data_IF_387338761079
#
_entry.id   IF_387338761079
#
_cell.length_a   1.000
_cell.length_b   1.000
_cell.length_c   1.000
_cell.angle_alpha   90.00
_cell.angle_beta   90.00
_cell.angle_gamma   90.00
#
_symmetry.space_group_name_H-M   'P 1'
#
loop_
_entity.id
_entity.type
_entity.pdbx_description
1 polymer ?
#
# COMPACT_ATOMS: atom_id res chain seq x y z
N UNK A 1 10.03 10.27 7.31
CA UNK A 1 8.95 9.38 6.51
C UNK A 1 9.91 9.14 5.27
N UNK A 2 10.15 10.01 4.17
CA UNK A 2 10.72 9.79 3.12
C UNK A 2 12.72 9.32 3.59
N UNK A 3 13.17 10.06 4.75
CA UNK A 3 14.18 9.78 5.04
C UNK A 3 14.34 8.04 5.22
N UNK A 4 13.31 7.89 6.17
CA UNK A 4 13.29 5.97 6.65
C UNK A 4 13.33 5.00 5.41
N UNK A 5 12.73 5.42 4.42
CA UNK A 5 12.51 4.88 3.14
C UNK A 5 13.64 4.21 2.55
N UNK A 6 14.77 5.70 2.78
CA UNK A 6 15.70 6.23 1.80
C UNK A 6 16.87 5.44 2.47
N UNK A 7 17.05 5.36 3.57
CA UNK A 7 17.90 4.78 4.44
C UNK A 7 17.31 2.97 4.83
N UNK A 8 16.44 2.99 4.09
CA UNK A 8 15.99 1.22 3.72
C UNK A 8 16.79 0.50 2.58
N UNK A 9 16.36 1.87 1.26
CA UNK A 9 16.52 1.27 0.26
C UNK A 9 18.15 1.80 0.05
N UNK A 10 18.98 2.22 0.77
CA UNK A 10 20.43 2.46 0.61
C UNK A 10 20.79 1.34 1.52
N UNK A 11 20.29 0.49 2.35
CA UNK A 11 20.72 -0.56 2.62
C UNK A 11 20.51 -2.10 2.42
N UNK A 12 20.20 -1.71 0.79
CA UNK A 12 19.72 -2.89 -0.02
C UNK A 12 21.03 -3.38 -1.45
N UNK A 13 21.36 -4.55 -1.14
CA UNK A 13 22.49 -5.05 -1.66
C UNK A 13 22.49 -6.02 -3.72
N UNK A 14 20.98 -4.82 -3.72
CA UNK A 14 21.13 -4.97 -5.15
C UNK A 14 19.63 -3.83 -5.63
N UNK A 15 19.89 -3.08 -6.99
CA UNK A 15 18.70 -2.60 -7.40
C UNK A 15 17.21 -3.38 -7.48
N UNK A 16 17.33 -4.30 -7.52
CA UNK A 16 15.53 -5.58 -7.89
C UNK A 16 15.41 -5.28 -6.45
N UNK A 17 15.98 -5.63 -5.41
CA UNK A 17 15.67 -5.62 -3.95
C UNK A 17 15.19 -4.10 -3.13
N UNK A 18 16.22 -3.26 -3.78
CA UNK A 18 15.53 -1.74 -3.29
C UNK A 18 14.24 -1.77 -3.78
N UNK A 19 14.08 -1.67 -5.39
CA UNK A 19 13.03 -1.43 -5.91
C UNK A 19 11.22 -2.41 -5.24
N UNK A 20 12.09 -3.54 -5.13
CA UNK A 20 10.48 -4.30 -4.35
C UNK A 20 10.25 -3.95 -2.56
N UNK A 21 11.14 -3.75 -1.80
CA UNK A 21 11.09 -2.63 -0.88
C UNK A 21 10.22 -1.28 -0.89
N UNK A 22 10.42 -0.63 -2.32
CA UNK A 22 9.55 0.38 -2.10
C UNK A 22 8.41 0.28 -2.47
N UNK A 23 8.71 -0.84 -3.34
CA UNK A 23 6.97 -1.36 -3.79
C UNK A 23 6.42 -2.09 -2.48
N UNK A 24 6.43 -2.75 -2.25
CA UNK A 24 6.18 -3.53 -0.66
C UNK A 24 5.69 -1.91 0.42
N UNK A 25 6.73 -1.45 0.63
CA UNK A 25 6.11 -0.37 1.17
C UNK A 25 5.02 0.55 0.79
N UNK A 26 4.85 1.25 -0.87
CA UNK A 26 4.09 1.30 -0.92
C UNK A 26 2.54 0.76 -1.28
N UNK A 27 2.84 -0.33 -1.08
CA UNK A 27 1.42 -1.19 -1.14
C UNK A 27 1.25 -1.74 0.17
N UNK A 28 1.72 -1.36 1.56
CA UNK A 28 1.12 -1.18 2.69
C UNK A 28 0.83 0.20 3.10
N UNK A 29 1.25 1.04 2.45
CA UNK A 29 0.82 2.72 2.53
C UNK A 29 -0.93 2.56 1.79
N UNK A 30 -0.91 2.06 1.26
CA UNK A 30 -2.13 1.98 0.21
C UNK A 30 -3.15 1.11 0.77
N UNK A 31 -2.85 -0.17 1.70
CA UNK A 31 -3.65 -1.11 2.45
C UNK A 31 -4.15 -0.20 4.00
N UNK A 32 -3.09 0.77 4.24
CA UNK A 32 -3.66 1.46 5.99
C UNK A 32 -4.83 2.59 5.41
N UNK A 33 -4.41 3.27 4.21
CA UNK A 33 -5.17 4.10 3.64
C UNK A 33 -6.51 3.81 3.17
N UNK A 34 -6.97 2.34 2.54
CA UNK A 34 -8.19 1.77 2.29
C UNK A 34 -8.46 1.36 3.84
N UNK A 35 -8.01 1.24 4.57
CA UNK A 35 -8.20 0.57 6.22
C UNK A 35 -9.35 1.78 6.37
N UNK A 36 -8.18 3.03 6.84
CA UNK A 36 -8.59 4.10 7.22
C UNK A 36 -10.09 5.07 6.72
N UNK A 37 -10.08 4.46 5.33
CA UNK A 37 -11.21 4.97 4.63
C UNK A 37 -12.71 4.20 4.90
N UNK A 38 -12.98 2.86 5.72
CA UNK A 38 -13.58 1.83 5.78
C UNK A 38 -13.40 1.24 4.60
N UNK A 39 -12.45 1.37 3.64
CA UNK A 39 -12.91 0.17 2.40
C UNK A 39 -12.81 -1.06 2.53
N UNK A 40 -12.05 -1.89 3.68
CA UNK A 40 -12.49 -3.35 4.27
C UNK A 40 -13.37 -3.64 4.72
N UNK A 41 -14.52 -2.72 4.82
CA UNK A 41 -15.89 -3.12 5.36
C UNK A 41 -16.50 -3.79 4.20
N UNK A 42 -16.72 -3.40 2.84
CA UNK A 42 -17.13 -4.34 1.52
C UNK A 42 -16.14 -5.39 0.51
N UNK A 43 -14.62 -4.89 1.17
CA UNK A 43 -13.52 -5.41 0.22
C UNK A 43 -13.11 -6.63 1.20
N UNK A 44 -12.54 -7.92 0.80
CA UNK A 44 -11.77 -8.76 1.60
C UNK A 44 -10.51 -8.44 0.66
N UNK A 45 -9.86 -8.26 1.74
CA UNK A 45 -8.19 -8.13 1.10
C UNK A 45 -7.23 -9.70 0.58
N UNK A 46 -7.18 -10.65 -0.25
CA UNK A 46 -6.57 -11.83 -0.73
C UNK A 46 -5.02 -11.96 -1.21
N UNK A 47 -5.00 -12.70 -1.56
CA UNK A 47 -4.04 -13.25 -2.96
C UNK A 47 -2.39 -13.07 -2.31
N UNK A 48 -1.27 -13.12 -3.57
CA UNK A 48 0.04 -13.39 -2.80
C UNK A 48 0.25 -12.37 -1.55
N UNK A 49 -0.13 -10.80 -1.82
CA UNK A 49 0.51 -10.32 -1.01
C UNK A 49 0.04 -10.15 0.52
N UNK A 50 -1.64 -10.60 0.42
CA UNK A 50 -1.58 -11.00 1.66
C UNK A 50 -1.07 -11.89 2.25
N UNK A 51 -0.78 -12.72 1.66
CA UNK A 51 -0.27 -13.91 2.44
C UNK A 51 1.60 -13.82 2.73
N UNK A 52 2.36 -12.87 1.75
CA UNK A 52 3.66 -12.12 2.41
C UNK A 52 3.54 -11.25 3.19
N UNK A 53 2.82 -10.39 3.34
CA UNK A 53 2.18 -9.50 4.60
C UNK A 53 1.87 -10.13 6.12
N UNK A 54 1.06 -11.32 6.00
CA UNK A 54 0.48 -11.98 7.28
C UNK A 54 1.16 -13.51 7.30
N UNK A 55 1.86 -13.82 6.73
CA UNK A 55 2.80 -15.08 6.43
C UNK A 55 4.17 -15.16 6.32
N UNK A 56 4.82 -14.09 5.76
CA UNK A 56 5.79 -13.49 5.32
C UNK A 56 6.73 -14.33 4.17
N UNK A 57 5.48 -14.98 3.64
CA UNK A 57 6.90 -15.70 2.37
C UNK A 57 7.81 -15.01 1.57
N UNK A 58 8.17 -15.95 1.17
CA UNK A 58 9.73 -15.76 0.62
C UNK A 58 10.01 -15.32 -0.73
N UNK A 59 8.67 -14.83 -1.48
CA UNK A 59 8.48 -14.58 -2.51
C UNK A 59 7.57 -13.55 -2.41
N UNK A 60 8.15 -12.39 -3.47
CA UNK A 60 7.95 -11.19 -3.71
C UNK A 60 6.38 -10.92 -4.33
N UNK A 61 5.61 -10.45 -4.41
CA UNK A 61 4.12 -10.55 -4.72
C UNK A 61 3.88 -8.92 -5.16
N UNK A 62 3.09 -8.32 -6.79
CA UNK A 62 3.47 -6.88 -6.98
C UNK A 62 1.59 -6.77 -6.92
N UNK A 63 0.65 -7.25 -6.78
CA UNK A 63 -0.67 -7.26 -6.98
C UNK A 63 -0.84 -6.83 -6.04
N UNK A 64 -2.46 -6.40 -5.34
CA UNK A 64 -3.02 -6.12 -4.56
C UNK A 64 -4.51 -6.68 -4.95
N UNK A 65 -5.08 -8.22 -4.08
CA UNK A 65 -5.82 -8.56 -4.41
C UNK A 65 -7.17 -8.16 -3.61
N UNK A 66 -8.51 -8.18 -4.34
CA UNK A 66 -9.57 -7.84 -3.37
C UNK A 66 -10.69 -8.60 -4.01
N UNK A 67 -11.39 -9.43 -2.52
CA UNK A 67 -12.56 -9.88 -3.47
C UNK A 67 -13.75 -8.85 -2.89
N UNK A 68 -14.89 -8.61 -3.65
CA UNK A 68 -16.46 -7.48 -3.05
C UNK A 68 -16.98 -8.43 -2.35
N UNK A 69 -17.25 -8.18 -0.84
CA UNK A 69 -17.73 -9.44 0.09
C UNK A 69 -19.61 -9.07 -0.19
N UNK A 70 -19.72 -7.82 -0.42
CA UNK A 70 -20.86 -6.84 0.42
C UNK A 70 -20.69 -5.44 -1.22
N UNK A 71 -22.04 -5.75 -2.12
CA UNK A 71 -22.06 -4.67 -2.83
C UNK A 71 -23.60 -3.58 -2.23
N UNK A 72 -23.59 -3.59 -1.40
CA UNK A 72 -25.10 -3.03 -0.77
C UNK A 72 -24.58 -1.12 -0.56
N UNK A 73 -23.51 -0.94 -1.30
CA UNK A 73 -23.85 0.79 -1.33
C UNK A 73 -22.28 1.60 -1.56
N UNK A 74 -21.64 0.86 -0.53
CA UNK A 74 -20.29 0.90 0.31
C UNK A 74 -19.15 1.27 -0.22
N UNK A 75 -19.21 0.54 -1.02
CA UNK A 75 -18.13 0.20 -2.48
C UNK A 75 -18.39 1.65 -3.24
N UNK A 76 -17.15 2.27 -3.56
CA UNK A 76 -16.85 3.49 -4.55
C UNK A 76 -15.30 3.31 -4.58
N UNK A 77 -14.85 2.50 -5.58
CA UNK A 77 -13.91 2.48 -6.45
C UNK A 77 -13.23 3.60 -6.60
N UNK A 78 -13.68 4.90 -7.04
CA UNK A 78 -13.27 6.19 -7.55
C UNK A 78 -13.07 6.92 -6.12
N UNK A 79 -13.67 6.84 -5.31
CA UNK A 79 -13.40 7.64 -3.82
C UNK A 79 -12.34 7.10 -3.33
N UNK A 80 -12.14 5.54 -3.09
CA UNK A 80 -10.54 5.04 -2.69
C UNK A 80 -9.41 5.54 -3.48
N UNK A 81 -9.59 5.41 -5.23
CA UNK A 81 -8.59 5.75 -5.99
C UNK A 81 -7.82 7.11 -5.65
N UNK A 82 -9.22 8.32 -5.31
CA UNK A 82 -8.76 9.66 -4.99
C UNK A 82 -8.31 9.76 -3.78
N UNK A 83 -8.66 9.17 -2.89
CA UNK A 83 -8.37 8.87 -0.90
C UNK A 83 -6.58 8.29 -1.44
N UNK A 84 -6.00 7.26 -1.83
CA UNK A 84 -4.88 7.01 -2.00
C UNK A 84 -4.30 8.03 -2.59
N UNK A 85 -4.47 8.81 -3.55
CA UNK A 85 -3.32 9.76 -4.57
C UNK A 85 -3.16 10.97 -3.38
N UNK A 86 -4.74 11.17 -2.78
CA UNK A 86 -4.44 12.03 -1.82
C UNK A 86 -3.35 12.13 -0.72
N UNK A 87 -3.24 10.62 -0.40
CA UNK A 87 -2.53 10.66 0.80
C UNK A 87 -0.69 10.33 0.11
N UNK A 88 -0.77 10.19 -0.99
CA UNK A 88 0.13 10.18 -1.53
C UNK A 88 1.06 11.78 -1.42
N UNK A 89 0.28 12.65 -2.46
CA UNK A 89 0.19 14.12 -2.53
C UNK A 89 0.27 14.97 -1.47
N UNK A 90 -0.38 14.92 -0.36
CA UNK A 90 0.04 15.59 1.01
C UNK A 90 0.74 15.37 1.50
N UNK A 91 1.71 14.33 1.75
CA UNK A 91 2.65 13.56 1.74
C UNK A 91 4.09 14.48 1.89
N UNK A 92 4.00 14.43 0.40
CA UNK A 92 5.03 14.94 -0.64
C UNK A 92 5.20 16.77 -0.39
N UNK A 93 3.76 17.38 -0.17
CA UNK A 93 4.13 18.92 0.65
C UNK A 93 4.18 18.91 1.78
N UNK A 94 3.82 18.03 2.84
CA UNK A 94 4.44 18.59 4.46
C UNK A 94 5.85 18.19 4.53
N UNK A 95 6.38 17.53 3.46
CA UNK A 95 7.88 17.14 3.52
C UNK A 95 8.76 18.13 3.20
N UNK A 96 8.12 19.16 2.96
CA UNK A 96 8.83 20.47 1.80
C UNK A 96 8.91 21.64 2.68
N UNK A 97 7.83 21.39 3.64
CA UNK A 97 7.82 22.81 4.44
C UNK A 97 8.71 22.79 5.69
N UNK A 98 9.72 21.80 5.55
CA UNK A 98 10.75 21.86 7.04
C UNK A 98 12.28 22.65 6.23
#
# INVERSE_FOLDING_TARGET
MKTYLADLVAAQNSSGAAVNLVREYLQSRILETLQRIGAMGPLAFHGGTALRFLYNTGRYSEDLDFALEHANGAYDFRRYLREIRQEFLMKTMMSSSR
#
